data_IF_632894105166
#
_entry.id   IF_632894105166
#
_cell.length_a   1.000
_cell.length_b   1.000
_cell.length_c   1.000
_cell.angle_alpha   90.00
_cell.angle_beta   90.00
_cell.angle_gamma   90.00
#
_symmetry.space_group_name_H-M   'P 1'
#
loop_
_entity.id
_entity.type
_entity.pdbx_description
1 polymer ?
#
# COMPACT_ATOMS: atom_id res chain seq x y z
N UNK A 1 -20.12 61.56 -14.11
CA UNK A 1 -19.99 60.06 -14.78
C UNK A 1 -19.04 58.95 -13.12
N UNK A 2 -20.16 58.90 -12.17
CA UNK A 2 -19.08 58.31 -11.17
C UNK A 2 -19.10 56.46 -11.59
N UNK A 3 -17.49 56.10 -11.73
CA UNK A 3 -17.37 54.59 -11.84
C UNK A 3 -17.65 54.19 -10.53
N UNK A 4 -18.78 52.74 -10.96
CA UNK A 4 -19.30 51.94 -9.85
C UNK A 4 -18.15 50.83 -9.28
N UNK A 5 -17.32 51.33 -8.38
CA UNK A 5 -16.05 50.42 -8.36
C UNK A 5 -16.27 49.21 -7.47
N UNK A 6 -15.51 47.95 -8.20
CA UNK A 6 -16.51 46.78 -7.72
C UNK A 6 -15.80 46.82 -6.17
N UNK A 7 -16.75 45.76 -5.39
CA UNK A 7 -16.29 45.37 -3.78
C UNK A 7 -15.08 44.82 -3.84
N UNK A 8 -14.55 43.77 -4.98
CA UNK A 8 -13.05 43.52 -4.88
C UNK A 8 -11.86 44.49 -5.28
N UNK A 9 -11.83 45.73 -5.77
CA UNK A 9 -11.19 46.31 -6.28
C UNK A 9 -11.21 47.22 -4.47
N UNK A 10 -12.17 47.67 -3.77
CA UNK A 10 -12.40 47.81 -2.59
C UNK A 10 -11.76 47.50 -1.63
N UNK A 11 -11.51 46.18 -2.15
CA UNK A 11 -10.96 44.97 -1.17
C UNK A 11 -9.35 44.94 -1.24
N UNK A 12 -8.33 45.11 -2.63
CA UNK A 12 -7.78 44.78 -2.80
C UNK A 12 -6.88 46.07 -2.48
N UNK A 13 -7.31 47.27 -2.66
CA UNK A 13 -6.31 48.59 -2.15
C UNK A 13 -6.33 48.58 -0.91
N UNK A 14 -7.74 48.22 -0.13
CA UNK A 14 -7.58 48.38 1.17
C UNK A 14 -6.47 47.51 2.04
N UNK A 15 -6.54 46.33 1.80
CA UNK A 15 -5.47 45.36 1.62
C UNK A 15 -3.69 45.90 1.36
N UNK A 16 -3.62 46.45 0.03
CA UNK A 16 -2.66 47.33 -0.40
C UNK A 16 -2.08 48.64 0.46
N UNK A 17 -2.98 49.42 1.17
CA UNK A 17 -3.12 50.67 2.11
C UNK A 17 -2.69 49.99 3.22
N UNK A 18 -3.12 48.67 4.00
CA UNK A 18 -2.13 48.46 4.96
C UNK A 18 -1.27 47.41 5.33
N UNK A 19 -0.52 46.94 3.90
CA UNK A 19 0.85 46.51 4.62
C UNK A 19 2.21 46.99 4.45
N UNK A 20 2.70 46.87 5.56
CA UNK A 20 3.36 46.96 6.42
C UNK A 20 4.57 46.32 5.44
N UNK A 21 5.63 46.67 4.49
CA UNK A 21 6.61 46.14 4.39
C UNK A 21 7.54 44.88 5.32
N UNK A 22 7.54 45.14 6.30
CA UNK A 22 7.65 43.25 6.97
C UNK A 22 6.28 42.70 6.65
N UNK A 23 4.81 43.21 6.62
CA UNK A 23 3.99 42.17 6.62
C UNK A 23 3.77 41.55 5.41
N UNK A 24 4.22 42.11 4.21
CA UNK A 24 4.39 41.46 2.71
C UNK A 24 5.31 40.95 2.92
N UNK A 25 6.63 41.17 3.67
CA UNK A 25 7.43 40.00 3.37
C UNK A 25 7.49 38.93 4.13
N UNK A 26 6.83 39.04 5.31
CA UNK A 26 6.20 37.08 6.00
C UNK A 26 5.86 36.72 5.03
N UNK A 27 4.22 37.20 5.11
CA UNK A 27 3.85 36.71 4.30
C UNK A 27 4.03 35.96 2.57
N UNK A 28 4.63 36.69 1.92
CA UNK A 28 5.91 35.91 1.13
C UNK A 28 7.08 34.67 1.49
N UNK A 29 7.58 35.13 2.69
CA UNK A 29 8.54 33.58 2.98
C UNK A 29 7.60 32.91 3.81
N UNK A 30 6.44 32.52 4.24
CA UNK A 30 5.30 31.81 4.59
C UNK A 30 5.15 31.16 3.58
N UNK A 31 4.05 31.53 2.99
CA UNK A 31 3.82 31.29 1.21
C UNK A 31 4.85 30.42 0.45
N UNK A 32 6.32 31.15 0.20
CA UNK A 32 7.58 29.85 -0.51
C UNK A 32 7.90 28.65 0.53
N UNK A 33 7.58 29.23 1.83
CA UNK A 33 7.96 28.00 2.84
C UNK A 33 6.88 26.82 2.89
N UNK A 34 5.59 27.14 2.54
CA UNK A 34 4.18 26.13 2.51
C UNK A 34 4.59 25.07 1.54
N UNK A 35 5.09 26.33 0.55
CA UNK A 35 5.06 25.22 -0.83
C UNK A 35 6.16 24.28 -0.88
N UNK A 36 7.24 24.92 -0.73
CA UNK A 36 8.62 23.94 -0.15
C UNK A 36 8.37 22.77 0.53
N UNK A 37 7.33 22.85 1.22
CA UNK A 37 7.00 21.90 2.43
C UNK A 37 5.83 21.25 1.58
N UNK A 38 5.00 21.51 1.08
CA UNK A 38 4.17 20.88 0.03
C UNK A 38 5.08 20.14 -0.94
N UNK A 39 5.71 20.67 -1.39
CA UNK A 39 6.28 19.64 -2.93
C UNK A 39 7.46 18.72 -1.67
N UNK A 40 7.70 18.90 -0.78
CA UNK A 40 9.08 17.81 -0.21
C UNK A 40 7.94 16.99 0.78
N UNK A 41 6.78 17.11 0.70
CA UNK A 41 5.29 16.34 0.91
C UNK A 41 5.22 15.01 0.07
N UNK A 42 4.56 16.15 -1.27
CA UNK A 42 3.93 15.41 -2.34
C UNK A 42 5.37 14.21 -2.45
N UNK A 43 6.29 14.99 -2.96
CA UNK A 43 7.48 14.18 -3.47
C UNK A 43 8.27 12.98 -2.31
N UNK A 44 8.03 13.32 -1.18
CA UNK A 44 8.56 12.15 -0.72
C UNK A 44 7.52 11.28 0.49
N UNK A 45 6.76 11.74 0.41
CA UNK A 45 5.34 10.96 1.32
C UNK A 45 4.63 9.84 0.24
N UNK A 46 4.52 10.41 -0.96
CA UNK A 46 2.76 9.41 -1.68
C UNK A 46 3.86 9.45 -3.32
N UNK A 47 3.26 8.35 -3.53
CA UNK A 47 3.16 7.89 -4.99
C UNK A 47 2.37 7.04 -6.03
N UNK A 48 1.50 7.71 -7.05
CA UNK A 48 0.40 6.92 -7.36
C UNK A 48 1.45 5.76 -8.26
N UNK A 49 0.86 4.87 -8.51
CA UNK A 49 0.90 3.88 -9.50
C UNK A 49 -0.19 2.78 -9.93
N UNK A 50 0.06 2.93 -11.48
CA UNK A 50 -0.98 2.34 -12.21
C UNK A 50 -1.18 0.88 -11.30
N UNK A 51 -2.05 -0.09 -11.09
CA UNK A 51 -2.32 -1.67 -10.61
C UNK A 51 -2.21 -2.60 -11.98
N UNK A 52 -1.28 -3.12 -12.26
CA UNK A 52 -1.01 -4.09 -13.71
C UNK A 52 -1.32 -5.61 -13.10
N UNK A 53 -2.17 -5.90 -13.56
CA UNK A 53 -1.71 -7.78 -13.09
C UNK A 53 -3.10 -8.33 -12.66
N UNK A 54 -3.55 -9.50 -12.31
CA UNK A 54 -4.85 -9.95 -11.48
C UNK A 54 -4.36 -10.74 -10.19
N UNK A 55 -3.43 -10.17 -9.86
CA UNK A 55 -2.73 -10.83 -8.56
C UNK A 55 -3.75 -10.17 -6.96
N UNK A 56 -3.76 -9.33 -7.00
CA UNK A 56 -4.87 -8.74 -6.44
C UNK A 56 -6.25 -8.53 -6.17
N UNK A 57 -6.71 -8.90 -7.30
CA UNK A 57 -8.69 -9.39 -7.98
C UNK A 57 -8.79 -10.02 -6.37
N UNK A 58 -10.34 -9.50 -5.59
CA UNK A 58 -10.89 -8.23 -5.99
C UNK A 58 -10.68 -7.00 -5.65
N UNK A 59 -9.10 -7.04 -4.20
CA UNK A 59 -9.19 -5.24 -4.22
C UNK A 59 -8.85 -4.43 -5.05
N UNK A 60 -8.08 -5.07 -6.16
CA UNK A 60 -7.59 -4.10 -7.33
C UNK A 60 -7.98 -4.95 -8.26
N UNK A 61 -8.63 -4.34 -9.56
CA UNK A 61 -8.64 -4.58 -10.58
C UNK A 61 -7.91 -5.01 -11.45
N UNK A 62 -7.77 -5.99 -12.56
CA UNK A 62 -6.99 -6.40 -13.54
C UNK A 62 -6.08 -5.26 -14.00
N UNK A 63 -6.47 -4.50 -14.29
CA UNK A 63 -5.86 -2.82 -15.36
C UNK A 63 -7.32 -1.72 -15.08
N UNK A 64 -6.52 -0.57 -15.00
CA UNK A 64 -6.92 0.60 -15.10
C UNK A 64 -6.91 1.30 -13.64
N UNK A 65 -6.90 0.57 -12.68
CA UNK A 65 -7.22 1.49 -11.12
C UNK A 65 -5.92 1.61 -10.38
N UNK A 66 -5.45 3.24 -9.89
CA UNK A 66 -4.60 3.58 -9.51
C UNK A 66 -4.19 3.70 -8.37
N UNK A 67 -3.04 2.82 -7.64
CA UNK A 67 -3.27 2.75 -6.73
C UNK A 67 -2.16 3.91 -5.67
N UNK A 68 -2.29 4.70 -4.52
CA UNK A 68 -2.20 5.94 -3.89
C UNK A 68 -1.29 4.66 -2.96
N UNK A 69 0.02 5.26 -2.88
CA UNK A 69 1.18 4.26 -2.34
C UNK A 69 1.68 5.39 -0.94
N UNK A 70 1.67 5.31 0.31
CA UNK A 70 2.67 5.99 1.36
C UNK A 70 4.16 5.56 1.71
N UNK A 71 4.74 6.20 1.17
CA UNK A 71 5.92 6.13 1.36
C UNK A 71 6.74 6.00 3.05
N UNK A 72 5.51 6.58 4.04
CA UNK A 72 6.46 6.52 5.53
C UNK A 72 6.23 5.17 5.64
N UNK A 73 5.72 4.62 5.05
CA UNK A 73 5.49 2.89 5.24
C UNK A 73 7.03 2.27 5.10
N UNK A 74 7.66 2.89 4.07
CA UNK A 74 9.10 2.57 3.39
C UNK A 74 9.59 1.67 4.42
N UNK A 75 10.70 0.70 4.09
CA UNK A 75 11.20 -0.41 5.25
C UNK A 75 10.36 -1.26 6.05
N UNK A 76 8.98 -1.12 6.13
CA UNK A 76 8.40 -1.72 7.07
C UNK A 76 8.03 -1.29 7.78
N UNK A 77 7.80 0.52 8.02
CA UNK A 77 7.71 0.95 9.29
C UNK A 77 6.11 1.08 9.35
N UNK A 78 5.74 0.59 10.49
CA UNK A 78 4.15 0.67 10.77
C UNK A 78 3.17 -0.28 9.77
N UNK A 79 3.78 -1.24 9.40
CA UNK A 79 3.21 -1.85 8.42
C UNK A 79 2.57 -3.04 9.31
N UNK A 80 1.31 -3.32 9.19
CA UNK A 80 0.90 -4.47 9.60
C UNK A 80 -0.02 -5.26 8.91
N UNK A 81 -0.07 -6.64 9.98
CA UNK A 81 -0.87 -7.69 8.92
C UNK A 81 -2.27 -7.29 8.65
N UNK A 82 -2.27 -7.73 6.84
CA UNK A 82 -3.96 -7.13 6.53
C UNK A 82 -3.15 -6.48 5.43
N UNK A 83 -2.24 -5.25 5.87
CA UNK A 83 -2.06 -4.12 4.83
C UNK A 83 -1.46 -4.58 3.37
N UNK A 84 -1.62 -4.06 2.61
CA UNK A 84 -1.41 -4.00 1.23
C UNK A 84 0.07 -3.47 0.92
N UNK A 85 1.31 -4.26 0.54
CA UNK A 85 2.17 -3.48 0.66
C UNK A 85 2.86 -3.31 -1.36
N UNK A 86 3.38 -2.37 -1.52
CA UNK A 86 4.42 -2.06 -2.27
C UNK A 86 5.77 -2.79 -2.31
N UNK A 87 6.24 -3.38 -3.18
CA UNK A 87 7.89 -3.73 -2.53
C UNK A 87 8.61 -4.21 -4.07
N UNK A 88 9.98 -3.99 -4.13
CA UNK A 88 11.01 -4.52 -5.02
C UNK A 88 10.61 -6.09 -5.41
N UNK A 89 10.14 -6.67 -6.36
CA UNK A 89 10.69 -8.04 -6.56
C UNK A 89 12.03 -8.54 -6.47
N UNK A 90 11.94 -9.48 -5.24
CA UNK A 90 13.49 -10.10 -5.15
C UNK A 90 14.20 -10.49 -6.30
N UNK A 91 12.83 -11.58 -7.13
CA UNK A 91 13.95 -12.36 -8.39
C UNK A 91 14.23 -11.37 -9.97
N UNK A 92 13.78 -10.29 -9.56
CA UNK A 92 13.27 -9.69 -11.16
C UNK A 92 13.76 -8.09 -10.67
N UNK A 93 14.88 -7.56 -10.81
CA UNK A 93 15.57 -6.30 -10.74
C UNK A 93 14.45 -4.90 -11.38
N UNK A 94 13.84 -4.38 -10.65
CA UNK A 94 13.77 -3.02 -11.39
C UNK A 94 11.92 -3.42 -11.19
N UNK A 95 11.30 -5.01 -11.39
CA UNK A 95 9.95 -4.94 -11.25
C UNK A 95 9.67 -4.62 -9.78
N UNK A 96 7.97 -4.08 -9.74
CA UNK A 96 7.61 -4.06 -8.26
C UNK A 96 6.19 -4.71 -7.97
N UNK A 97 6.22 -5.43 -7.36
CA UNK A 97 4.91 -5.76 -6.82
C UNK A 97 3.96 -5.20 -5.91
N UNK A 98 2.46 -5.72 -5.67
CA UNK A 98 2.17 -5.16 -4.85
C UNK A 98 0.96 -6.39 -4.24
N UNK A 99 1.25 -6.87 -2.90
CA UNK A 99 0.92 -7.97 -2.21
C UNK A 99 0.03 -7.69 -0.88
N UNK A 100 -0.68 -8.13 -0.39
CA UNK A 100 -1.06 -8.42 1.24
C UNK A 100 0.17 -9.05 2.17
N UNK A 101 0.47 -8.44 2.97
CA UNK A 101 1.23 -8.93 4.56
C UNK A 101 -0.12 -10.12 5.32
N UNK A 102 0.68 -11.07 4.59
CA UNK A 102 0.22 -12.36 5.85
C UNK A 102 0.14 -12.35 6.93
N UNK A 103 2.05 -12.39 7.42
CA UNK A 103 2.90 -12.60 8.34
C UNK A 103 3.82 -11.30 8.32
N UNK A 104 4.21 -10.85 9.77
CA UNK A 104 5.58 -10.01 9.99
C UNK A 104 6.57 -10.66 10.69
N UNK A 105 7.98 -10.27 11.18
CA UNK A 105 8.83 -10.86 11.53
C UNK A 105 8.47 -11.65 13.23
N UNK A 106 8.55 -13.01 13.32
CA UNK A 106 7.82 -13.66 13.91
C UNK A 106 6.76 -14.88 14.01
N UNK A 107 5.89 -14.22 12.94
CA UNK A 107 4.72 -14.99 12.91
C UNK A 107 5.18 -16.19 12.27
N UNK A 108 3.60 -17.18 12.59
CA UNK A 108 3.48 -18.48 11.70
C UNK A 108 2.89 -18.13 10.92
N UNK A 109 3.22 -18.83 9.46
CA UNK A 109 2.21 -18.43 8.39
C UNK A 109 1.94 -19.76 7.58
N UNK A 110 0.89 -20.85 7.93
CA UNK A 110 0.50 -21.45 6.73
C UNK A 110 1.14 -21.37 5.04
N UNK A 111 2.13 -21.87 4.77
CA UNK A 111 3.07 -21.79 3.34
C UNK A 111 2.05 -22.79 2.89
N UNK A 112 0.35 -22.76 1.97
CA UNK A 112 -0.21 -23.43 1.25
C UNK A 112 0.40 -23.03 0.11
N UNK A 113 -0.11 -24.90 -0.54
CA UNK A 113 1.06 -24.75 -1.85
C UNK A 113 0.52 -24.27 -3.30
N UNK A 114 1.65 -23.35 -4.33
CA UNK A 114 0.99 -22.46 -5.03
C UNK A 114 -0.27 -23.11 -5.74
N UNK A 115 -1.57 -22.74 -6.38
CA UNK A 115 -1.92 -23.43 -6.94
C UNK A 115 -2.23 -23.59 -8.57
N UNK A 116 -1.08 -22.59 -8.87
CA UNK A 116 -0.95 -22.76 -10.60
C UNK A 116 0.06 -23.23 -10.85
N UNK A 117 0.08 -24.33 -11.82
CA UNK A 117 1.28 -24.91 -12.43
C UNK A 117 2.26 -23.71 -13.20
N UNK A 118 1.26 -22.60 -13.73
CA UNK A 118 2.27 -21.56 -14.73
C UNK A 118 2.66 -20.85 -14.15
N UNK A 119 2.56 -20.46 -13.17
CA UNK A 119 3.15 -18.97 -12.54
C UNK A 119 4.46 -19.73 -11.08
N UNK A 120 4.65 -21.00 -11.11
CA UNK A 120 6.15 -20.94 -10.23
C UNK A 120 6.08 -22.18 -9.52
N UNK A 121 5.50 -23.48 -9.63
CA UNK A 121 5.29 -24.45 -8.84
C UNK A 121 5.41 -25.83 -9.57
N UNK A 122 5.76 -26.78 -9.23
CA UNK A 122 5.61 -28.14 -9.70
C UNK A 122 4.76 -28.72 -8.88
N UNK A 123 3.28 -27.79 -8.62
CA UNK A 123 1.95 -28.93 -8.15
C UNK A 123 1.41 -29.77 -8.77
N UNK A 124 2.20 -31.16 -8.81
CA UNK A 124 1.21 -32.25 -9.76
C UNK A 124 0.00 -32.38 -9.21
N UNK A 125 -0.40 -32.46 -10.49
CA UNK A 125 -2.52 -32.65 -9.96
C UNK A 125 -2.66 -34.25 -9.51
N UNK A 126 -1.90 -34.66 -8.83
CA UNK A 126 -2.21 -36.26 -7.94
C UNK A 126 -2.12 -36.30 -6.85
N UNK A 127 -1.90 -35.38 -6.51
CA UNK A 127 -1.91 -35.19 -5.03
C UNK A 127 -3.25 -34.38 -4.30
N UNK A 128 -4.12 -34.73 -5.06
CA UNK A 128 -5.76 -33.82 -4.48
C UNK A 128 -6.24 -35.22 -3.59
N UNK A 129 -5.37 -35.59 -3.09
CA UNK A 129 -5.33 -37.23 -1.53
C UNK A 129 -5.64 -35.76 -0.46
N UNK A 130 -7.04 -36.01 0.50
CA UNK A 130 -7.42 -34.72 1.60
C UNK A 130 -6.77 -35.12 3.10
N UNK A 131 -5.06 -35.21 2.91
CA UNK A 131 -4.16 -35.50 3.89
C UNK A 131 -3.41 -34.25 3.98
N UNK A 132 -3.50 -33.07 3.69
CA UNK A 132 -3.09 -32.33 4.33
C UNK A 132 -1.65 -31.71 4.30
N UNK A 133 -0.78 -32.79 3.33
CA UNK A 133 0.66 -32.71 3.61
C UNK A 133 1.56 -31.92 2.26
N UNK A 134 0.68 -30.94 1.99
CA UNK A 134 0.98 -29.65 1.13
C UNK A 134 0.92 -28.61 2.21
N UNK A 135 0.61 -28.37 3.67
CA UNK A 135 0.21 -27.25 4.40
C UNK A 135 1.81 -27.43 5.16
N UNK A 136 2.74 -26.31 4.47
CA UNK A 136 3.86 -26.10 5.86
C UNK A 136 3.78 -25.15 6.65
N UNK A 137 4.23 -25.47 7.87
CA UNK A 137 4.00 -23.96 8.88
C UNK A 137 5.81 -23.47 9.03
N UNK A 138 5.61 -22.04 8.51
CA UNK A 138 6.78 -21.33 8.38
C UNK A 138 6.56 -20.16 9.21
N UNK A 139 7.78 -19.92 9.95
CA UNK A 139 8.19 -18.90 10.91
C UNK A 139 8.64 -17.90 9.99
N UNK A 140 8.13 -16.47 10.17
CA UNK A 140 8.65 -15.92 9.40
C UNK A 140 9.85 -15.09 9.48
N UNK A 141 11.30 -15.11 8.83
CA UNK A 141 12.37 -14.52 9.86
C UNK A 141 12.41 -13.36 10.00
N UNK A 142 13.21 -13.16 11.29
CA UNK A 142 13.81 -11.53 11.74
C UNK A 142 13.89 -10.13 10.45
N UNK A 143 13.11 -9.58 10.20
CA UNK A 143 13.65 -8.42 9.20
C UNK A 143 13.16 -8.81 7.93
N UNK A 144 12.19 -9.62 7.41
CA UNK A 144 11.21 -10.61 6.71
C UNK A 144 9.56 -10.44 6.98
N UNK A 145 8.98 -10.23 5.81
CA UNK A 145 7.46 -9.86 5.93
C UNK A 145 6.86 -11.29 4.47
N UNK A 146 5.84 -12.18 5.23
CA UNK A 146 5.27 -12.58 4.21
C UNK A 146 4.13 -12.43 3.64
N UNK A 147 4.15 -12.24 2.24
CA UNK A 147 3.23 -11.75 1.58
C UNK A 147 2.39 -12.75 0.53
N UNK A 148 1.32 -12.17 0.23
CA UNK A 148 0.58 -13.07 -0.01
C UNK A 148 -0.46 -11.96 -1.13
N UNK A 149 -0.89 -12.82 -2.54
CA UNK A 149 -2.09 -11.92 -3.34
C UNK A 149 -3.44 -12.21 -3.02
N UNK A 150 -4.31 -11.48 -3.14
CA UNK A 150 -5.21 -11.87 -2.85
C UNK A 150 -6.19 -12.51 -3.44
N UNK A 151 -5.78 -12.62 -4.78
CA UNK A 151 -6.11 -13.89 -6.24
C UNK A 151 -4.91 -14.49 -6.03
N UNK A 152 -5.23 -15.84 -5.13
CA UNK A 152 -4.47 -16.88 -4.82
C UNK A 152 -4.11 -17.93 -6.08
N UNK A 153 -4.75 -17.99 -6.99
CA UNK A 153 -4.69 -18.88 -7.89
C UNK A 153 -4.11 -18.20 -8.74
N UNK A 154 -3.80 -16.39 -9.40
CA UNK A 154 -3.20 -15.96 -9.48
C UNK A 154 -2.17 -14.88 -9.33
N UNK A 155 -1.58 -15.44 -8.36
CA UNK A 155 -0.58 -14.27 -7.36
C UNK A 155 0.71 -15.76 -7.46
N UNK A 156 1.74 -15.16 -7.96
CA UNK A 156 3.09 -15.00 -7.15
C UNK A 156 3.80 -14.48 -5.91
N UNK A 157 3.56 -14.70 -5.58
CA UNK A 157 3.93 -14.42 -4.25
C UNK A 157 4.98 -14.98 -3.06
N UNK A 158 4.84 -14.65 -1.64
CA UNK A 158 6.00 -15.92 -0.82
C UNK A 158 5.58 -16.87 -0.76
N UNK A 159 4.72 -18.02 -1.34
CA UNK A 159 4.30 -19.22 -1.41
C UNK A 159 5.05 -19.70 -2.50
N UNK A 160 5.53 -18.67 -3.45
CA UNK A 160 7.28 -19.01 -4.45
C UNK A 160 8.31 -19.09 -3.99
N UNK A 161 8.51 -18.03 -3.80
CA UNK A 161 9.69 -17.28 -3.98
C UNK A 161 10.50 -16.86 -2.05
N UNK A 162 9.17 -17.28 -1.83
CA UNK A 162 9.68 -17.43 0.19
C UNK A 162 9.38 -15.82 0.55
N UNK A 163 9.71 -15.85 2.26
CA UNK A 163 9.41 -14.44 2.61
C UNK A 163 10.29 -13.26 1.94
N UNK A 164 9.70 -12.16 1.71
CA UNK A 164 10.59 -11.09 1.98
C UNK A 164 11.43 -10.00 2.49
N UNK A 165 12.37 -9.61 2.34
CA UNK A 165 13.19 -8.63 3.37
C UNK A 165 11.99 -7.64 3.62
N UNK A 166 11.84 -6.75 4.79
CA UNK A 166 11.51 -5.67 5.08
C UNK A 166 12.14 -4.22 3.81
N UNK A 167 13.20 -4.79 3.65
CA UNK A 167 14.14 -3.38 3.25
C UNK A 167 13.74 -3.29 1.62
N UNK A 168 12.80 -4.14 1.00
CA UNK A 168 12.46 -4.72 0.04
C UNK A 168 11.50 -3.68 -0.36
N UNK A 169 10.60 -3.31 0.81
CA UNK A 169 9.06 -2.34 1.19
C UNK A 169 9.33 -1.05 0.60
N UNK A 170 8.66 -0.96 -0.75
CA UNK A 170 8.56 0.87 -1.21
C UNK A 170 7.95 1.48 0.19
N UNK A 171 6.44 1.00 0.14
CA UNK A 171 5.56 1.70 0.98
C UNK A 171 4.01 1.16 0.98
N UNK A 172 3.47 1.29 1.72
CA UNK A 172 1.72 0.69 2.14
C UNK A 172 0.78 1.71 1.30
N UNK A 173 0.35 0.44 0.47
CA UNK A 173 -0.61 1.20 -0.73
C UNK A 173 -2.67 1.54 0.57
N UNK A 174 -2.55 3.03 0.23
CA UNK A 174 -3.41 3.44 1.25
C UNK A 174 -5.19 3.49 0.82
N UNK A 175 -5.17 3.42 -0.85
CA UNK A 175 -6.32 4.24 -1.01
C UNK A 175 -6.69 3.86 -2.75
N UNK A 176 -7.39 2.96 -3.06
CA UNK A 176 -7.58 3.34 -4.85
C UNK A 176 -7.72 4.70 -5.34
N UNK A 177 -7.28 5.68 -6.02
CA UNK A 177 -7.48 6.76 -6.64
C UNK A 177 -8.31 6.98 -7.53
N UNK A 178 -7.93 5.88 -8.72
CA UNK A 178 -8.91 6.20 -9.91
C UNK A 178 -8.87 4.75 -10.20
N UNK A 179 -10.32 4.55 -10.96
CA UNK A 179 -11.73 5.38 -11.56
C UNK A 179 -12.19 6.56 -10.20
N UNK A 180 -12.18 7.43 -10.16
CA UNK A 180 -12.54 8.42 -9.44
C UNK A 180 -14.62 7.68 -8.59
N UNK A 181 -15.10 6.80 -9.77
CA UNK A 181 -16.00 5.84 -9.43
C UNK A 181 -15.99 5.16 -8.04
N UNK A 182 -14.74 4.69 -8.36
CA UNK A 182 -14.06 3.32 -7.17
C UNK A 182 -13.40 4.11 -6.49
N UNK A 183 -13.00 4.63 -6.21
CA UNK A 183 -12.20 5.52 -5.24
C UNK A 183 -12.82 5.46 -3.99
N UNK A 184 -11.81 4.49 -3.33
CA UNK A 184 -11.82 4.20 -1.36
C UNK A 184 -10.52 3.47 -1.11
N UNK A 185 -10.41 3.84 0.37
CA UNK A 185 -9.64 3.53 1.03
C UNK A 185 -9.07 1.72 1.28
N UNK A 186 -7.99 1.32 1.51
CA UNK A 186 -7.32 -0.06 1.13
C UNK A 186 -7.89 -0.57 2.60
N UNK A 187 -9.01 -1.36 2.79
CA UNK A 187 -9.43 -1.95 3.90
C UNK A 187 -8.37 -3.79 4.48
N UNK A 188 -8.51 -3.56 5.64
CA UNK A 188 -7.83 -4.79 5.83
C UNK A 188 -9.50 -6.11 6.52
N UNK A 189 -9.22 -6.83 4.89
CA UNK A 189 -9.95 -7.83 5.29
C UNK A 189 -9.94 -8.99 6.32
N UNK A 190 -8.82 -9.34 7.42
CA UNK A 190 -8.41 -9.86 7.93
C UNK A 190 -8.45 -10.18 9.27
N UNK A 191 -8.95 -11.11 9.43
CA UNK A 191 -10.31 -11.16 10.81
C UNK A 191 -9.47 -12.00 11.84
N UNK A 192 -9.22 -11.45 13.25
CA UNK A 192 -8.48 -11.99 14.52
C UNK A 192 -9.53 -13.53 14.68
N UNK A 193 -8.62 -14.50 14.48
CA UNK A 193 -8.82 -15.42 14.83
C UNK A 193 -9.55 -15.64 16.15
N UNK A 194 -11.21 -15.74 16.17
CA UNK A 194 -11.85 -16.12 17.67
C UNK A 194 -11.46 -17.45 17.94
N UNK A 195 -10.42 -17.90 19.05
CA UNK A 195 -10.14 -19.13 19.84
C UNK A 195 -11.63 -19.23 20.51
N UNK A 196 -12.23 -19.55 20.59
CA UNK A 196 -12.87 -19.99 21.49
C UNK A 196 -12.36 -20.74 22.19
N UNK A 197 -12.73 -21.05 23.71
CA UNK A 197 -11.80 -21.99 24.26
C UNK A 197 -12.34 -23.32 24.59
N UNK A 198 -12.82 -23.70 23.49
CA UNK A 198 -13.42 -25.09 23.17
C UNK A 198 -11.77 -26.27 23.21
N UNK A 199 -11.55 -26.46 24.63
CA UNK A 199 -10.72 -27.69 24.63
C UNK A 199 -10.28 -27.90 25.95
N UNK A 200 -10.68 -26.67 26.95
CA UNK A 200 -10.34 -26.92 28.51
C UNK A 200 -11.28 -27.62 29.18
N UNK A 201 -11.90 -28.87 28.52
CA UNK A 201 -12.42 -30.01 29.59
C UNK A 201 -11.91 -31.43 29.20
N UNK A 202 -11.81 -32.23 29.81
CA UNK A 202 -10.87 -33.86 30.38
C UNK A 202 -9.68 -34.07 29.41
#
# INVERSE_FOLDING_TARGET
MSASQSPFERLFRAALRQSSRTSSLRLTLDTLGAFCALTWLWEHAFTVQLSAGPSMYPTFNFRGDYMLISRKARFGRGVQVGDVVRFYHPSFLGVHGAKRVLGLPGDFVCRDRALSKDVGGEGSSEDMDGDGRGREMIQVPPGHVYLGGDNLPWSRDSRSFGPVPLGLVNGKVVARVWPPSKMEWVKNPLQPVQLDEADGST
#
